data_IF_192491379338
#
_entry.id   IF_192491379338
#
_cell.length_a   1.000
_cell.length_b   1.000
_cell.length_c   1.000
_cell.angle_alpha   90.00
_cell.angle_beta   90.00
_cell.angle_gamma   90.00
#
_symmetry.space_group_name_H-M   'P 1'
#
loop_
_entity.id
_entity.type
_entity.pdbx_description
1 polymer ?
#
# COMPACT_ATOMS: atom_id res chain seq x y z
N UNK A 1 -10.87 -7.37 4.41
CA UNK A 1 -10.09 -6.20 4.35
C UNK A 1 -10.36 -5.52 2.62
N UNK A 2 -10.12 -6.45 2.12
CA UNK A 2 -10.74 -6.31 0.52
C UNK A 2 -12.03 -5.96 0.23
N UNK A 3 -13.56 -6.99 0.49
CA UNK A 3 -14.39 -6.44 0.59
C UNK A 3 -15.16 -4.96 1.18
N UNK A 4 -14.08 -4.52 2.67
CA UNK A 4 -14.60 -3.63 2.99
C UNK A 4 -14.29 -2.16 2.44
N UNK A 5 -12.98 -2.61 1.44
CA UNK A 5 -12.64 -1.91 0.29
C UNK A 5 -13.65 -0.88 -0.91
N UNK A 6 -14.14 -2.23 -1.33
CA UNK A 6 -15.14 -1.76 -2.37
C UNK A 6 -16.66 -1.28 -1.38
N UNK A 7 -16.72 -1.95 -0.38
CA UNK A 7 -18.03 -0.62 0.53
C UNK A 7 -17.68 0.55 0.10
N UNK A 8 -16.31 1.11 1.15
CA UNK A 8 -15.87 2.18 1.36
C UNK A 8 -15.92 3.28 0.13
N UNK A 9 -16.04 2.63 -1.10
CA UNK A 9 -15.82 3.01 -2.26
C UNK A 9 -17.14 3.21 -2.95
N UNK A 10 -18.24 2.02 -2.03
CA UNK A 10 -19.27 2.72 -2.27
C UNK A 10 -20.63 1.48 -2.54
N UNK A 11 -19.53 0.22 -2.94
CA UNK A 11 -20.48 -1.22 -3.15
C UNK A 11 -21.53 -1.68 -2.16
N UNK A 12 -23.05 -1.57 -2.32
CA UNK A 12 -23.65 -2.01 -1.03
C UNK A 12 -23.76 -4.02 -1.17
N UNK A 13 -23.00 -4.36 -2.55
CA UNK A 13 -23.43 -5.84 -2.65
C UNK A 13 -21.70 -6.53 -2.76
N UNK A 14 -21.79 -6.91 -2.19
CA UNK A 14 -19.81 -8.23 -2.07
C UNK A 14 -20.37 -9.41 -3.21
N UNK A 15 -19.55 -10.05 -3.91
CA UNK A 15 -19.89 -11.04 -4.70
C UNK A 15 -18.35 -11.53 -4.95
N UNK A 16 -18.56 -12.91 -4.33
CA UNK A 16 -17.30 -13.56 -4.33
C UNK A 16 -16.81 -14.97 -5.53
N UNK A 17 -15.92 -15.20 -6.35
CA UNK A 17 -15.62 -16.19 -7.17
C UNK A 17 -14.53 -17.37 -6.07
N UNK A 18 -13.13 -16.46 -7.10
CA UNK A 18 -12.10 -16.75 -6.79
C UNK A 18 -11.85 -17.21 -5.27
N UNK A 19 -12.35 -16.65 -4.36
CA UNK A 19 -11.74 -17.00 -2.83
C UNK A 19 -12.76 -18.15 -2.34
N UNK A 20 -13.64 -19.10 -2.72
CA UNK A 20 -14.55 -19.12 -3.18
C UNK A 20 -13.89 -20.83 -3.03
N UNK A 21 -13.83 -20.57 -4.16
CA UNK A 21 -12.62 -21.82 -5.42
C UNK A 21 -11.47 -22.18 -4.73
N UNK A 22 -10.65 -20.88 -3.78
CA UNK A 22 -9.70 -21.10 -3.49
C UNK A 22 -9.96 -22.15 -1.63
N UNK A 23 -10.46 -21.68 -1.26
CA UNK A 23 -10.96 -21.55 0.11
C UNK A 23 -11.75 -22.19 0.98
N UNK A 24 -13.21 -22.60 -0.01
CA UNK A 24 -14.00 -23.26 0.12
C UNK A 24 -15.55 -21.85 1.18
N UNK A 25 -16.29 -22.75 1.32
CA UNK A 25 -17.47 -21.49 1.73
C UNK A 25 -17.53 -21.14 2.93
N UNK A 26 -16.61 -21.53 3.78
CA UNK A 26 -16.39 -20.66 5.17
C UNK A 26 -15.71 -19.71 5.05
N UNK A 27 -14.85 -18.93 4.17
CA UNK A 27 -14.63 -17.81 3.38
C UNK A 27 -15.66 -17.12 4.40
N UNK A 28 -16.53 -16.98 4.66
CA UNK A 28 -17.80 -16.50 4.84
C UNK A 28 -17.91 -16.00 6.37
N UNK A 29 -17.46 -16.95 7.01
CA UNK A 29 -17.13 -16.73 8.89
C UNK A 29 -15.73 -15.62 9.00
N UNK A 30 -14.84 -15.92 8.38
CA UNK A 30 -13.71 -14.78 8.37
C UNK A 30 -14.19 -13.37 7.68
N UNK A 31 -14.89 -13.38 7.06
CA UNK A 31 -15.57 -12.18 6.11
C UNK A 31 -16.21 -11.38 6.92
N UNK A 32 -17.15 -12.22 7.66
CA UNK A 32 -18.14 -11.62 8.79
C UNK A 32 -17.75 -10.93 9.98
N UNK A 33 -16.91 -12.07 10.51
CA UNK A 33 -16.12 -11.90 11.89
C UNK A 33 -15.21 -10.36 11.19
N UNK A 34 -14.42 -10.24 9.92
CA UNK A 34 -13.45 -9.09 9.91
C UNK A 34 -14.38 -7.81 9.82
N UNK A 35 -15.42 -7.90 9.20
CA UNK A 35 -16.32 -6.80 8.76
C UNK A 35 -16.74 -6.37 10.61
N UNK A 36 -17.59 -7.41 11.40
CA UNK A 36 -17.78 -6.83 12.39
C UNK A 36 -16.88 -6.27 13.05
N UNK A 37 -15.93 -6.76 13.50
CA UNK A 37 -14.55 -6.14 13.67
C UNK A 37 -14.33 -4.78 13.68
N UNK A 38 -14.06 -4.54 12.58
CA UNK A 38 -13.64 -3.18 11.48
C UNK A 38 -14.75 -1.85 12.12
N UNK A 39 -15.96 -2.65 12.03
CA UNK A 39 -17.11 -1.67 12.04
C UNK A 39 -17.18 -1.19 13.65
N UNK A 40 -17.13 -2.35 14.62
CA UNK A 40 -17.01 -2.14 16.15
C UNK A 40 -15.60 -0.89 16.07
N UNK A 41 -14.68 -1.49 16.62
CA UNK A 41 -13.56 -0.22 16.06
C UNK A 41 -13.43 0.62 15.11
N UNK A 42 -14.12 1.33 14.52
CA UNK A 42 -14.30 2.73 13.74
C UNK A 42 -15.64 2.97 14.16
N UNK A 43 -16.44 2.33 15.19
CA UNK A 43 -17.57 2.96 15.93
C UNK A 43 -18.48 3.03 15.27
N UNK A 44 -19.07 2.08 14.19
CA UNK A 44 -20.21 1.89 13.00
C UNK A 44 -21.32 0.86 13.64
N UNK A 45 -22.51 1.43 13.53
CA UNK A 45 -23.62 -0.17 14.13
C UNK A 45 -24.14 -0.70 12.71
N UNK A 46 -23.50 -0.30 11.86
CA UNK A 46 -24.22 -0.83 10.02
C UNK A 46 -23.09 -0.85 9.07
N UNK A 47 -23.36 -1.65 8.42
CA UNK A 47 -22.53 -1.81 7.18
C UNK A 47 -22.99 -0.16 6.11
N UNK A 48 -23.97 -0.32 6.05
CA UNK A 48 -24.82 0.98 5.61
C UNK A 48 -23.90 2.58 5.60
N UNK A 49 -23.32 2.80 7.24
CA UNK A 49 -22.64 3.60 7.77
C UNK A 49 -21.39 3.80 7.11
N UNK A 50 -20.72 2.45 6.66
CA UNK A 50 -19.35 2.49 5.95
C UNK A 50 -19.75 2.55 4.20
N UNK A 51 -20.66 2.55 3.65
CA UNK A 51 -20.68 2.66 2.24
C UNK A 51 -20.27 4.13 1.94
N UNK A 52 -19.22 4.24 0.69
CA UNK A 52 -19.03 5.42 0.14
C UNK A 52 -17.84 6.24 0.77
N UNK A 53 -17.86 5.88 2.16
CA UNK A 53 -16.96 7.07 3.20
C UNK A 53 -15.83 7.14 2.86
N UNK A 54 -15.54 6.81 1.67
CA UNK A 54 -13.64 6.72 1.34
C UNK A 54 -13.91 8.09 -0.18
N UNK A 55 -14.99 7.92 -0.42
CA UNK A 55 -15.62 9.26 -1.52
C UNK A 55 -15.18 10.38 -1.53
N UNK A 56 -14.85 10.44 -0.12
CA UNK A 56 -14.69 12.01 -0.14
C UNK A 56 -13.37 12.59 -0.08
N UNK A 57 -12.42 11.61 0.07
CA UNK A 57 -10.59 11.47 -0.37
C UNK A 57 -10.49 11.39 -1.98
N UNK A 58 -11.46 11.48 -2.73
CA UNK A 58 -11.77 11.64 -4.15
C UNK A 58 -11.47 12.64 -4.68
N UNK A 59 -10.19 12.95 -5.45
CA UNK A 59 -10.18 14.25 -6.21
C UNK A 59 -10.03 14.08 -7.80
N UNK A 60 -9.98 15.30 -8.73
CA UNK A 60 -9.24 15.43 -10.06
C UNK A 60 -8.00 14.91 -9.83
N UNK A 61 -7.59 14.55 -10.91
CA UNK A 61 -6.39 14.33 -10.81
C UNK A 61 -5.12 15.63 -11.23
N UNK A 62 -5.80 17.04 -11.60
CA UNK A 62 -5.22 18.21 -11.72
C UNK A 62 -5.06 18.90 -10.13
N UNK A 63 -5.98 18.70 -9.31
CA UNK A 63 -5.63 19.23 -7.64
C UNK A 63 -4.84 18.70 -7.37
N UNK A 64 -4.30 17.45 -7.35
CA UNK A 64 -3.02 16.62 -6.26
C UNK A 64 -2.11 17.34 -6.71
N UNK A 65 -1.75 17.35 -5.20
CA UNK A 65 -0.31 18.59 -4.88
C UNK A 65 0.78 17.32 -5.36
N UNK A 66 1.44 18.13 -6.20
CA UNK A 66 2.92 17.44 -6.91
C UNK A 66 3.94 18.41 -6.97
N UNK A 67 3.62 19.38 -6.06
CA UNK A 67 4.85 20.03 -5.60
C UNK A 67 5.76 19.49 -4.37
N UNK A 68 5.23 18.96 -3.97
CA UNK A 68 5.18 18.14 -2.09
C UNK A 68 5.97 16.43 -3.13
N UNK A 69 6.70 15.64 -2.07
CA UNK A 69 7.33 14.27 -2.65
C UNK A 69 7.72 13.59 -1.35
N UNK A 70 7.36 12.51 -0.67
CA UNK A 70 7.66 11.70 0.40
C UNK A 70 8.43 10.78 -0.31
N UNK A 71 9.74 10.56 0.62
CA UNK A 71 10.85 9.47 0.71
C UNK A 71 10.62 8.35 0.94
N UNK A 72 11.06 7.53 0.69
CA UNK A 72 11.07 5.78 1.11
C UNK A 72 12.39 6.08 2.56
N UNK A 73 11.73 5.14 3.52
CA UNK A 73 12.92 5.19 4.69
C UNK A 73 12.98 3.88 4.77
N UNK A 74 14.42 3.59 4.77
CA UNK A 74 14.43 1.88 4.88
C UNK A 74 14.58 0.84 6.25
N UNK A 75 14.44 0.33 6.92
CA UNK A 75 14.57 -0.39 8.32
C UNK A 75 15.86 -1.58 7.32
N UNK A 76 16.57 -1.25 8.24
CA UNK A 76 17.89 -1.73 7.96
C UNK A 76 17.87 -3.11 8.38
N UNK A 77 17.45 -3.41 9.55
CA UNK A 77 17.08 -4.72 10.59
C UNK A 77 16.26 -5.25 10.45
N UNK A 78 15.61 -5.04 10.05
CA UNK A 78 13.97 -5.58 9.15
C UNK A 78 14.47 -6.46 7.49
N UNK A 79 15.07 -5.84 6.80
CA UNK A 79 15.77 -5.97 5.51
C UNK A 79 16.22 -7.51 5.03
N UNK A 80 15.92 -8.07 4.42
CA UNK A 80 16.04 -9.25 4.73
C UNK A 80 17.36 -9.66 3.40
N UNK A 81 17.98 -8.51 2.49
CA UNK A 81 18.80 -8.67 1.22
C UNK A 81 17.92 -9.50 0.07
N UNK A 82 16.90 -9.54 -0.18
CA UNK A 82 15.95 -10.37 -1.57
C UNK A 82 16.62 -9.19 -3.07
N UNK A 83 16.98 -8.00 -2.56
CA UNK A 83 17.06 -7.14 -3.93
C UNK A 83 15.94 -6.95 -4.51
N UNK A 84 14.42 -7.18 -4.40
CA UNK A 84 13.03 -6.73 -5.38
C UNK A 84 13.13 -5.81 -5.47
N UNK A 85 13.40 -4.76 -3.92
CA UNK A 85 13.34 -3.27 -3.85
C UNK A 85 14.20 -2.51 -4.91
N UNK A 86 15.27 -3.43 -5.37
CA UNK A 86 16.43 -3.37 -6.58
C UNK A 86 15.59 -3.10 -7.60
N UNK A 87 15.58 -4.37 -7.92
CA UNK A 87 15.54 -4.08 -9.15
C UNK A 87 13.82 -3.46 -9.72
N UNK A 88 13.10 -3.63 -8.73
CA UNK A 88 11.75 -2.82 -9.34
C UNK A 88 11.92 -1.49 -9.50
N UNK A 89 13.31 -0.97 -8.81
CA UNK A 89 13.58 1.20 -8.87
C UNK A 89 13.79 0.62 -10.08
N UNK A 90 14.85 -0.06 -10.74
CA UNK A 90 16.40 -0.57 -12.08
C UNK A 90 15.57 -0.96 -12.92
N UNK A 91 14.40 -1.68 -13.32
CA UNK A 91 13.54 -1.64 -14.66
C UNK A 91 12.54 -1.14 -14.75
N UNK A 92 11.59 -0.76 -13.60
CA UNK A 92 10.23 -0.09 -13.84
C UNK A 92 9.91 0.93 -13.10
N UNK A 93 11.36 1.67 -12.62
CA UNK A 93 11.47 3.01 -11.65
C UNK A 93 11.98 3.95 -12.05
N UNK A 94 13.13 4.66 -11.35
CA UNK A 94 13.88 5.65 -11.67
C UNK A 94 15.54 5.32 -11.36
N UNK A 95 15.71 3.85 -11.04
CA UNK A 95 17.08 3.74 -10.92
C UNK A 95 17.66 4.76 -9.69
N UNK A 96 16.56 4.47 -8.32
CA UNK A 96 17.21 5.54 -7.42
C UNK A 96 17.49 4.23 -6.03
N UNK A 97 17.89 3.24 -6.47
CA UNK A 97 18.28 1.73 -5.58
C UNK A 97 19.60 1.68 -6.37
N UNK A 98 20.46 1.56 -6.03
CA UNK A 98 21.80 0.71 -6.20
C UNK A 98 21.90 -0.77 -5.41
N UNK A 99 22.85 -1.53 -5.09
CA UNK A 99 23.05 -2.98 -4.78
C UNK A 99 24.25 -3.29 -4.56
N UNK A 100 24.98 -3.07 -3.10
CA UNK A 100 25.69 -3.72 -2.42
C UNK A 100 25.49 -4.84 -2.24
N UNK A 101 26.41 -5.62 -3.38
CA UNK A 101 26.64 -7.27 -3.63
C UNK A 101 27.11 -7.81 -1.98
N UNK A 102 28.27 -7.05 -1.52
CA UNK A 102 28.74 -8.06 -0.46
C UNK A 102 28.10 -7.40 1.10
N UNK A 103 27.06 -6.74 1.22
CA UNK A 103 26.30 -6.91 1.78
C UNK A 103 24.97 -7.33 1.48
N UNK A 104 24.65 -7.28 0.32
CA UNK A 104 23.39 -7.81 -0.12
C UNK A 104 22.59 -6.95 0.36
N UNK A 105 22.57 -5.52 0.28
CA UNK A 105 21.50 -4.48 0.76
C UNK A 105 21.16 -3.41 -0.36
N UNK A 106 20.03 -2.50 -0.58
CA UNK A 106 19.97 -1.42 -1.47
C UNK A 106 20.61 -0.60 -0.42
N UNK A 107 21.33 0.33 -2.24
CA UNK A 107 21.91 1.80 -1.65
C UNK A 107 21.05 2.72 -2.03
N UNK A 108 20.46 3.69 -1.27
CA UNK A 108 19.67 4.51 -1.56
C UNK A 108 20.07 5.70 -2.25
N UNK A 109 19.92 5.93 -3.50
CA UNK A 109 20.37 7.46 -4.32
C UNK A 109 19.71 8.08 -4.43
N UNK A 110 19.11 9.19 -3.68
CA UNK A 110 18.25 10.14 -3.13
C UNK A 110 18.09 10.81 -4.13
N UNK A 111 19.06 11.42 -4.81
CA UNK A 111 19.11 12.47 -5.86
C UNK A 111 18.28 11.87 -6.92
N UNK A 112 17.72 10.74 -7.51
CA UNK A 112 17.26 10.20 -8.48
C UNK A 112 15.78 9.54 -8.06
N UNK A 113 15.80 10.01 -6.81
CA UNK A 113 14.39 9.15 -6.18
C UNK A 113 13.32 10.66 -6.63
N UNK A 114 12.11 9.68 -6.81
CA UNK A 114 10.78 10.78 -7.36
C UNK A 114 9.96 10.46 -6.22
N UNK A 115 10.02 9.55 -5.50
CA UNK A 115 9.15 9.30 -4.20
C UNK A 115 7.95 8.07 -4.70
N UNK A 116 7.88 7.31 -5.78
CA UNK A 116 6.68 6.72 -6.45
C UNK A 116 6.45 5.17 -5.45
N UNK A 117 7.40 5.19 -3.98
CA UNK A 117 7.23 4.03 -3.97
C UNK A 117 7.29 2.73 -3.83
N UNK A 118 7.45 2.49 -5.13
CA UNK A 118 7.20 1.19 -5.79
C UNK A 118 7.96 0.13 -5.47
N UNK A 119 8.97 0.43 -4.79
CA UNK A 119 9.92 -0.31 -3.88
C UNK A 119 9.82 -0.84 -2.56
N UNK A 120 8.57 0.45 -1.94
CA UNK A 120 7.94 0.04 -0.41
C UNK A 120 6.71 -1.65 -0.80
N UNK A 121 5.82 -0.97 -2.02
CA UNK A 121 4.99 -2.14 -2.19
C UNK A 121 5.30 -3.42 -2.55
N UNK A 122 6.77 -3.47 -3.21
CA UNK A 122 7.36 -4.78 -3.36
C UNK A 122 8.07 -5.63 -2.35
N UNK A 123 8.22 -4.75 -1.41
CA UNK A 123 8.93 -5.28 -0.09
C UNK A 123 8.17 -6.47 0.83
N UNK A 124 8.67 -7.93 0.55
CA UNK A 124 8.00 -9.26 1.08
C UNK A 124 7.95 -9.03 2.76
N UNK A 125 8.66 -7.64 3.45
CA UNK A 125 8.73 -7.80 4.56
C UNK A 125 8.28 -6.85 5.08
N UNK A 126 8.22 -6.05 4.17
CA UNK A 126 7.67 -4.54 4.43
C UNK A 126 8.62 -3.30 5.35
N UNK A 127 9.80 -3.74 4.94
CA UNK A 127 10.94 -2.85 5.91
C UNK A 127 11.19 -1.10 5.23
N UNK A 128 9.87 -1.07 4.31
CA UNK A 128 10.51 0.41 4.20
C UNK A 128 9.34 1.32 4.08
N UNK A 129 9.34 2.39 4.98
CA UNK A 129 8.01 3.24 5.47
C UNK A 129 8.16 4.53 4.71
N UNK A 130 7.24 5.02 4.67
CA UNK A 130 6.97 6.45 4.00
C UNK A 130 7.63 8.05 5.17
N UNK A 131 9.10 8.76 4.65
CA UNK A 131 9.51 9.57 5.47
C UNK A 131 8.13 10.45 5.63
N UNK A 132 8.39 11.92 6.27
CA UNK A 132 7.58 13.36 6.33
C UNK A 132 7.72 13.94 5.15
N UNK A 133 6.20 13.98 4.51
CA UNK A 133 6.40 15.06 3.22
C UNK A 133 7.01 16.21 2.91
N UNK A 134 7.59 16.50 1.95
CA UNK A 134 8.69 18.01 1.79
C UNK A 134 8.06 18.02 0.41
N UNK A 135 8.59 19.66 0.55
CA UNK A 135 8.94 20.46 -0.97
C UNK A 135 9.86 19.57 -2.39
N UNK A 136 9.46 19.26 -3.25
CA UNK A 136 10.84 19.35 -4.51
C UNK A 136 11.50 20.19 -4.34
N UNK A 137 12.92 19.51 -4.96
CA UNK A 137 13.96 20.68 -5.44
C UNK A 137 13.82 20.38 -6.80
N UNK A 138 13.59 21.62 -6.90
CA UNK A 138 13.32 22.14 -8.40
C UNK A 138 14.70 21.99 -9.29
#
# INVERSE_FOLDING_TARGET
RDGLEFILMGCTNLQVTTSVMQYGYRIIDDMLDGLSRWLTAAGYSSVSEAVGLANKNMTDAGSLDRDTVTYPIFDKNKCIGCGRCYIACYDAGHQALDFDCDKRKPVFLGSKCVGCHLCATVCPVNCISKAKRVAKKR
#
